data_IF_079259997249
#
_entry.id   IF_079259997249
#
_cell.length_a   1.000
_cell.length_b   1.000
_cell.length_c   1.000
_cell.angle_alpha   90.00
_cell.angle_beta   90.00
_cell.angle_gamma   90.00
#
_symmetry.space_group_name_H-M   'P 1'
#
loop_
_entity.id
_entity.type
_entity.pdbx_description
1 polymer ?
#
# COMPACT_ATOMS: atom_id res chain seq x y z
N UNK A 1 -41.26 -44.86 9.36
CA UNK A 1 -40.27 -45.59 8.70
C UNK A 1 -39.56 -45.41 7.48
N UNK A 2 -37.76 -44.95 7.31
CA UNK A 2 -37.37 -44.96 6.31
C UNK A 2 -37.82 -43.74 4.99
N UNK A 3 -37.37 -42.70 4.75
CA UNK A 3 -36.31 -42.01 4.65
C UNK A 3 -35.80 -42.32 3.16
N UNK A 4 -36.10 -41.55 1.94
CA UNK A 4 -34.73 -40.75 1.04
C UNK A 4 -35.71 -39.19 0.56
N UNK A 5 -34.75 -38.18 1.13
CA UNK A 5 -33.90 -37.33 -0.15
C UNK A 5 -34.43 -37.32 -1.40
N UNK A 6 -34.08 -35.77 -1.91
CA UNK A 6 -33.39 -35.00 -1.55
C UNK A 6 -33.72 -34.10 -2.67
N UNK A 7 -33.46 -32.74 -2.58
CA UNK A 7 -33.40 -31.88 -3.89
C UNK A 7 -34.03 -31.73 -4.90
N UNK A 8 -34.65 -29.84 -4.90
CA UNK A 8 -34.57 -28.89 -5.85
C UNK A 8 -35.41 -27.80 -5.19
N UNK A 9 -34.51 -26.84 -4.67
CA UNK A 9 -34.13 -25.51 -5.80
C UNK A 9 -35.90 -24.61 -5.27
N UNK A 10 -36.02 -23.80 -4.52
CA UNK A 10 -36.71 -22.69 -4.29
C UNK A 10 -35.64 -21.62 -4.34
N UNK A 11 -35.30 -20.61 -5.57
CA UNK A 11 -34.98 -19.23 -5.59
C UNK A 11 -36.28 -18.64 -5.24
N UNK A 12 -36.47 -17.89 -4.47
CA UNK A 12 -37.83 -16.67 -4.50
C UNK A 12 -36.80 -15.56 -4.02
N UNK A 13 -36.09 -14.90 -4.93
CA UNK A 13 -36.04 -13.37 -4.92
C UNK A 13 -36.94 -12.38 -3.82
N UNK A 14 -36.30 -11.97 -2.75
CA UNK A 14 -37.05 -10.93 -1.91
C UNK A 14 -36.82 -9.71 -2.31
N UNK A 15 -36.82 -8.94 -2.96
CA UNK A 15 -36.27 -7.46 -2.94
C UNK A 15 -37.12 -6.69 -1.82
N UNK A 16 -36.67 -6.52 -0.24
CA UNK A 16 -36.79 -5.59 -0.23
C UNK A 16 -36.30 -4.16 0.10
N UNK A 17 -36.78 -3.71 -0.86
CA UNK A 17 -36.72 -1.77 -0.84
C UNK A 17 -37.18 -1.24 0.65
N UNK A 18 -36.15 -0.92 1.57
CA UNK A 18 -36.65 -0.39 2.80
C UNK A 18 -36.13 0.95 2.90
N UNK A 19 -36.74 2.03 2.91
CA UNK A 19 -36.97 2.94 2.92
C UNK A 19 -36.36 3.69 4.73
N UNK A 20 -35.45 3.65 4.60
CA UNK A 20 -34.82 4.34 6.30
C UNK A 20 -34.19 5.73 6.12
N UNK A 21 -34.83 6.92 6.77
CA UNK A 21 -33.99 8.02 7.10
C UNK A 21 -32.96 7.48 8.33
N UNK A 22 -31.86 7.50 7.67
CA UNK A 22 -30.60 7.87 8.34
C UNK A 22 -29.82 8.80 8.87
N UNK A 23 -30.27 9.21 10.12
CA UNK A 23 -29.42 10.05 10.80
C UNK A 23 -27.98 9.22 11.13
N UNK A 24 -26.81 10.59 10.85
CA UNK A 24 -25.56 10.35 10.22
C UNK A 24 -24.89 9.33 11.23
N UNK A 25 -25.39 7.64 11.34
CA UNK A 25 -24.19 6.89 11.84
C UNK A 25 -23.51 6.31 10.79
N UNK A 26 -22.10 6.44 10.12
CA UNK A 26 -21.50 5.54 9.15
C UNK A 26 -21.66 4.28 9.11
N UNK A 27 -21.79 3.72 8.13
CA UNK A 27 -22.22 2.10 7.92
C UNK A 27 -20.74 1.28 8.40
N UNK A 28 -20.96 0.85 9.03
CA UNK A 28 -19.68 -0.16 9.83
C UNK A 28 -19.43 -1.06 8.63
N UNK A 29 -18.49 -1.43 8.27
CA UNK A 29 -17.99 -2.09 7.30
C UNK A 29 -17.64 -3.54 8.22
N UNK A 30 -17.85 -4.83 7.35
CA UNK A 30 -17.38 -5.90 7.99
C UNK A 30 -15.78 -6.28 7.28
N UNK A 31 -14.81 -6.29 7.75
CA UNK A 31 -13.37 -6.53 7.63
C UNK A 31 -12.93 -7.19 8.29
N UNK A 32 -11.96 -8.23 7.28
CA UNK A 32 -11.44 -9.47 7.92
C UNK A 32 -10.75 -9.06 9.14
N UNK A 33 -10.51 -10.41 10.25
CA UNK A 33 -9.88 -10.43 11.44
C UNK A 33 -8.71 -10.16 11.58
N UNK A 34 -7.81 -10.80 9.86
CA UNK A 34 -6.45 -10.52 9.73
C UNK A 34 -6.14 -9.32 9.44
N UNK A 35 -5.21 -8.41 10.31
CA UNK A 35 -4.51 -7.36 10.03
C UNK A 35 -3.87 -7.46 8.33
N UNK A 36 -3.17 -8.88 8.35
CA UNK A 36 -2.21 -8.85 7.01
C UNK A 36 -3.33 -8.88 5.97
N UNK A 37 -4.72 -9.02 5.87
CA UNK A 37 -5.49 -8.84 4.79
C UNK A 37 -4.85 -7.50 4.13
N UNK A 38 -4.59 -6.14 4.98
CA UNK A 38 -4.79 -5.15 4.54
C UNK A 38 -6.02 -4.50 4.12
N UNK A 39 -7.42 -4.61 4.46
CA UNK A 39 -8.20 -4.43 3.87
C UNK A 39 -8.66 -3.38 5.21
N UNK A 40 -8.82 -2.23 4.58
CA UNK A 40 -9.73 -1.16 5.40
C UNK A 40 -11.03 -0.73 4.92
N UNK A 41 -11.74 -0.01 5.72
CA UNK A 41 -13.10 1.21 5.50
C UNK A 41 -12.44 2.38 5.21
N UNK A 42 -12.59 3.11 4.78
CA UNK A 42 -12.42 5.15 4.57
C UNK A 42 -13.86 5.69 4.27
N UNK A 43 -14.42 6.23 4.85
CA UNK A 43 -15.97 7.15 4.48
C UNK A 43 -17.11 6.26 4.48
N UNK A 44 -17.04 4.89 4.72
CA UNK A 44 -17.77 4.17 4.77
C UNK A 44 -17.67 3.30 3.42
N UNK A 45 -16.52 3.54 2.54
CA UNK A 45 -15.91 2.49 1.24
C UNK A 45 -14.56 1.78 1.98
N UNK A 46 -15.44 0.50 1.22
CA UNK A 46 -13.75 -0.85 1.70
C UNK A 46 -12.93 -0.58 0.44
N UNK A 47 -11.56 -0.99 0.59
CA UNK A 47 -10.40 -0.59 -0.03
C UNK A 47 -9.40 -1.83 0.37
N UNK A 48 -9.24 -2.22 -0.56
CA UNK A 48 -8.09 -3.23 -0.56
C UNK A 48 -7.49 -3.14 -1.42
N UNK A 49 -5.72 -3.37 -1.25
CA UNK A 49 -4.70 -3.18 -1.95
C UNK A 49 -3.86 -4.29 -2.37
N UNK A 50 -3.22 -3.79 -3.27
CA UNK A 50 -3.10 -2.93 -4.66
C UNK A 50 -4.30 -2.81 -5.23
N UNK A 51 -4.78 -1.78 -6.19
CA UNK A 51 -6.15 -1.31 -6.82
C UNK A 51 -5.63 -0.54 -7.77
N UNK A 52 -6.60 -0.24 -8.79
CA UNK A 52 -6.69 0.48 -10.37
C UNK A 52 -6.83 1.63 -9.93
N UNK A 53 -6.00 2.69 -10.09
CA UNK A 53 -6.75 4.05 -10.02
C UNK A 53 -7.86 4.45 -9.83
N UNK A 54 -8.26 3.80 -11.21
CA UNK A 54 -9.48 4.03 -11.90
C UNK A 54 -11.07 3.98 -11.03
N UNK A 55 -10.47 2.32 -10.28
CA UNK A 55 -11.72 2.15 -9.33
C UNK A 55 -11.77 2.64 -8.01
N UNK A 56 -10.48 3.69 -7.69
CA UNK A 56 -10.29 4.51 -6.56
C UNK A 56 -11.28 5.81 -6.79
N UNK A 57 -11.21 6.24 -8.25
CA UNK A 57 -11.92 7.41 -8.75
C UNK A 57 -13.72 6.47 -9.03
N UNK A 58 -14.10 5.49 -8.88
CA UNK A 58 -15.53 5.10 -8.86
C UNK A 58 -16.18 5.08 -7.73
N UNK A 59 -15.07 5.05 -6.54
CA UNK A 59 -15.40 5.68 -5.27
C UNK A 59 -15.50 6.79 -4.85
N UNK A 60 -15.78 7.58 -5.90
CA UNK A 60 -15.74 9.27 -5.61
C UNK A 60 -15.13 10.07 -5.37
N UNK A 61 -13.97 9.72 -5.49
CA UNK A 61 -12.41 10.24 -4.79
C UNK A 61 -11.99 11.17 -6.36
N UNK A 62 -11.70 12.33 -5.82
CA UNK A 62 -11.18 12.50 -7.51
C UNK A 62 -9.43 13.44 -7.13
N UNK A 63 -8.88 13.34 -7.94
CA UNK A 63 -7.24 14.49 -7.79
C UNK A 63 -6.96 15.30 -8.78
N UNK A 64 -6.52 16.58 -8.20
CA UNK A 64 -6.24 17.47 -9.23
C UNK A 64 -4.70 17.54 -9.59
N UNK A 65 -3.96 16.02 -9.41
CA UNK A 65 -2.21 16.06 -9.55
C UNK A 65 -2.73 15.81 -10.94
N UNK A 66 -0.80 15.74 -11.49
CA UNK A 66 -1.04 15.75 -12.74
C UNK A 66 -0.42 14.37 -12.96
N UNK A 67 -1.51 13.48 -13.66
CA UNK A 67 -1.75 12.35 -14.03
C UNK A 67 -0.52 11.87 -15.16
N UNK A 68 0.05 12.58 -16.33
CA UNK A 68 0.65 12.48 -16.95
C UNK A 68 2.32 11.88 -16.50
N UNK A 69 2.85 12.16 -15.51
CA UNK A 69 3.97 11.86 -15.50
C UNK A 69 4.60 10.71 -15.16
N UNK A 70 5.99 10.38 -15.77
CA UNK A 70 6.41 9.41 -15.98
C UNK A 70 6.68 8.31 -15.31
N UNK A 71 6.39 7.21 -14.79
CA UNK A 71 6.79 6.31 -13.68
C UNK A 71 7.60 5.43 -14.47
N UNK A 72 9.27 5.36 -13.80
CA UNK A 72 9.98 4.62 -14.04
C UNK A 72 9.43 2.72 -13.58
N UNK A 73 9.99 1.30 -13.81
CA UNK A 73 9.86 0.32 -13.43
C UNK A 73 10.05 0.51 -11.75
N UNK A 74 9.27 0.31 -10.91
CA UNK A 74 9.50 -0.62 -9.60
C UNK A 74 9.57 0.99 -9.10
N UNK A 75 9.26 2.16 -9.56
CA UNK A 75 9.07 3.27 -8.64
C UNK A 75 7.42 3.53 -8.69
N UNK A 76 7.27 4.43 -7.78
CA UNK A 76 5.91 5.37 -7.73
C UNK A 76 5.77 6.62 -7.64
N UNK A 77 4.65 7.10 -7.53
CA UNK A 77 4.33 8.31 -7.72
C UNK A 77 2.97 8.89 -6.20
N UNK A 78 3.53 9.65 -5.73
CA UNK A 78 2.32 10.42 -4.97
C UNK A 78 1.34 11.17 -5.78
N UNK A 79 0.14 10.93 -5.41
CA UNK A 79 -1.08 11.29 -6.02
C UNK A 79 -2.10 11.53 -4.71
N UNK A 80 -2.48 12.74 -4.89
CA UNK A 80 -3.38 13.14 -3.73
C UNK A 80 -4.84 13.24 -4.32
N UNK A 81 -5.73 12.57 -3.68
CA UNK A 81 -7.30 12.54 -3.85
C UNK A 81 -8.05 12.64 -2.45
N UNK A 82 -9.24 13.56 -3.07
CA UNK A 82 -9.85 14.24 -2.35
C UNK A 82 -11.61 13.54 -2.54
N UNK A 83 -12.05 12.94 -1.05
CA UNK A 83 -13.91 13.23 -1.34
C UNK A 83 -13.96 13.80 -0.02
N UNK A 84 -15.12 15.22 -0.13
CA UNK A 84 -15.64 16.15 0.39
C UNK A 84 -14.37 16.68 1.16
N UNK A 85 -14.55 16.63 2.58
CA UNK A 85 -13.66 17.63 3.06
C UNK A 85 -12.20 16.80 3.18
N UNK A 86 -12.15 15.17 2.95
CA UNK A 86 -11.26 14.09 3.39
C UNK A 86 -9.84 14.07 1.80
N UNK A 87 -8.66 14.51 2.05
CA UNK A 87 -7.78 14.12 1.46
C UNK A 87 -6.71 13.39 2.28
N UNK A 88 -6.50 12.26 1.04
CA UNK A 88 -5.28 11.49 1.11
C UNK A 88 -4.35 11.19 0.50
N UNK A 89 -3.31 10.44 1.21
CA UNK A 89 -1.93 10.95 -0.21
C UNK A 89 -2.00 9.30 -0.55
N UNK A 90 -1.78 8.84 -1.86
CA UNK A 90 -1.67 7.65 -2.36
C UNK A 90 -0.46 6.90 -2.78
N UNK A 91 -0.13 6.41 -2.51
CA UNK A 91 1.64 5.67 -3.30
C UNK A 91 0.94 4.78 -4.69
N UNK A 92 0.87 5.60 -6.14
CA UNK A 92 0.82 4.68 -7.31
C UNK A 92 2.55 4.23 -7.75
N UNK A 93 2.32 3.18 -7.93
CA UNK A 93 3.02 1.91 -7.82
C UNK A 93 2.93 1.56 -9.44
N UNK A 94 4.40 1.31 -10.11
CA UNK A 94 4.82 0.50 -11.28
C UNK A 94 5.14 -0.41 -11.25
N UNK A 95 4.31 -1.65 -11.40
CA UNK A 95 4.62 -3.22 -11.42
C UNK A 95 5.16 -3.72 -12.63
N UNK A 96 5.33 -2.70 -13.43
CA UNK A 96 5.49 -3.25 -15.24
C UNK A 96 7.07 -2.87 -15.46
N UNK A 97 7.66 -3.75 -16.51
CA UNK A 97 9.06 -3.17 -16.89
C UNK A 97 8.63 -2.19 -17.71
N UNK A 98 7.63 -1.23 -17.99
CA UNK A 98 7.66 -0.03 -19.30
C UNK A 98 7.70 1.28 -18.18
N UNK A 99 7.87 2.07 -18.93
CA UNK A 99 7.16 3.37 -18.27
C UNK A 99 6.09 3.65 -18.59
N UNK A 100 5.47 4.01 -17.18
CA UNK A 100 3.75 4.33 -17.57
C UNK A 100 3.77 5.46 -16.96
N UNK A 101 2.50 5.80 -16.89
CA UNK A 101 1.87 6.81 -15.92
C UNK A 101 0.81 6.83 -15.06
N UNK A 102 0.64 7.37 -14.02
CA UNK A 102 -0.33 6.99 -12.88
C UNK A 102 -1.93 6.25 -13.09
N UNK A 103 -2.20 6.38 -14.12
CA UNK A 103 -3.95 6.09 -14.89
C UNK A 103 -3.36 4.11 -15.27
N UNK A 104 -2.03 4.11 -15.53
CA UNK A 104 -2.12 2.69 -15.85
C UNK A 104 -1.21 1.83 -14.84
N UNK A 105 -0.77 2.59 -13.86
CA UNK A 105 -0.05 1.85 -12.38
C UNK A 105 -1.55 1.87 -11.67
N UNK A 106 -0.99 1.22 -10.23
CA UNK A 106 -1.51 0.62 -9.17
C UNK A 106 -1.96 1.15 -7.78
N UNK A 107 -2.76 1.66 -7.16
CA UNK A 107 -2.71 2.49 -5.50
C UNK A 107 -2.08 1.09 -4.86
N UNK A 108 -0.45 1.16 -4.17
CA UNK A 108 -0.36 0.42 -3.29
C UNK A 108 0.34 0.97 -2.24
N UNK A 109 -0.32 2.11 -1.70
CA UNK A 109 -0.91 2.88 -0.43
C UNK A 109 -1.44 3.84 -0.29
N UNK A 110 -1.65 4.13 0.91
CA UNK A 110 -2.50 5.01 1.19
C UNK A 110 -2.00 5.64 2.64
N UNK A 111 -1.78 6.98 2.62
CA UNK A 111 -1.78 7.84 3.84
C UNK A 111 -2.46 8.28 4.05
N UNK A 112 -3.55 8.45 5.29
CA UNK A 112 -4.40 9.17 5.82
C UNK A 112 -4.22 9.89 7.00
N UNK A 113 -4.23 10.66 6.55
CA UNK A 113 -3.79 12.36 7.75
C UNK A 113 -4.75 12.54 8.73
N UNK A 114 -4.66 12.53 10.15
CA UNK A 114 -5.61 12.49 11.09
C UNK A 114 -5.57 14.59 11.42
N UNK A 115 -6.05 14.89 12.07
CA UNK A 115 -5.69 16.49 13.17
C UNK A 115 -4.70 16.52 14.16
N UNK A 116 -4.39 18.08 13.79
CA UNK A 116 -3.61 18.51 14.67
C UNK A 116 -4.58 19.45 15.70
N UNK A 117 -5.63 19.71 15.31
CA UNK A 117 -6.42 19.99 16.50
C UNK A 117 -7.90 19.09 16.63
N UNK A 118 -7.13 18.62 18.32
CA UNK A 118 -8.60 18.08 19.19
C UNK A 118 -10.37 18.05 18.47
N UNK A 119 -10.48 19.25 17.88
CA UNK A 119 -11.66 19.90 17.84
C UNK A 119 -12.28 20.22 16.30
N UNK A 120 -11.14 19.39 15.11
CA UNK A 120 -11.20 19.27 14.10
C UNK A 120 -11.84 17.76 13.78
N UNK A 121 -12.62 17.96 12.40
CA UNK A 121 -13.20 16.27 12.07
C UNK A 121 -11.94 15.66 11.95
N UNK A 122 -11.61 14.24 12.13
CA UNK A 122 -10.84 13.41 11.52
C UNK A 122 -11.57 12.52 10.44
N UNK A 123 -11.04 11.95 9.53
CA UNK A 123 -11.35 11.03 8.49
C UNK A 123 -11.96 9.93 9.45
N UNK A 124 -12.95 9.32 9.15
CA UNK A 124 -13.71 8.33 9.33
C UNK A 124 -12.83 6.97 8.81
N UNK A 125 -12.06 6.28 9.22
CA UNK A 125 -11.66 4.90 8.80
C UNK A 125 -11.90 4.15 9.82
N UNK A 126 -12.33 2.38 9.33
CA UNK A 126 -12.27 1.94 10.33
C UNK A 126 -10.98 0.59 9.68
N UNK A 127 -10.48 -0.16 10.25
CA UNK A 127 -9.41 -0.84 10.60
C UNK A 127 -9.75 -2.05 11.39
N UNK A 128 -9.15 -3.14 10.87
CA UNK A 128 -8.80 -4.60 11.35
C UNK A 128 -8.94 -4.14 12.93
N UNK A 129 -9.98 -5.09 13.92
CA UNK A 129 -9.91 -4.73 15.51
C UNK A 129 -10.40 -3.85 15.94
N UNK A 130 -11.25 -3.54 15.14
CA UNK A 130 -11.88 -1.63 15.94
C UNK A 130 -11.27 -0.73 15.96
N UNK A 131 -10.12 -0.87 15.00
CA UNK A 131 -9.40 0.48 15.72
C UNK A 131 -10.03 1.73 14.30
N UNK A 132 -9.83 2.80 14.82
CA UNK A 132 -9.96 4.31 14.24
C UNK A 132 -9.06 5.42 14.21
N UNK A 133 -9.15 6.44 13.99
CA UNK A 133 -8.16 7.79 14.64
C UNK A 133 -8.71 8.31 15.80
N UNK A 134 -9.47 7.48 16.90
CA UNK A 134 -9.81 7.79 18.12
C UNK A 134 -8.98 6.93 18.40
N UNK A 135 -8.40 5.95 18.33
CA UNK A 135 -7.48 4.94 19.11
C UNK A 135 -5.96 5.52 19.42
N UNK A 136 -5.76 4.93 20.67
CA UNK A 136 -4.50 4.99 21.53
C UNK A 136 -3.77 4.28 20.72
N UNK A 137 -1.92 4.57 21.28
CA UNK A 137 -1.08 3.39 21.04
C UNK A 137 -1.47 2.24 21.79
N UNK A 138 -1.46 2.30 22.93
CA UNK A 138 -2.35 1.06 23.58
C UNK A 138 -3.67 0.01 22.95
N UNK A 139 -4.25 0.50 22.32
CA UNK A 139 -5.17 -0.40 21.51
C UNK A 139 -4.54 -0.67 20.74
N UNK A 140 -3.94 0.00 19.55
CA UNK A 140 -3.12 -0.64 18.73
C UNK A 140 -2.67 -1.62 18.93
N UNK A 141 -1.51 -1.94 19.76
CA UNK A 141 -0.57 -2.56 20.40
C UNK A 141 -1.56 -3.73 21.27
N UNK A 142 -2.28 -3.51 21.72
CA UNK A 142 -3.54 -4.60 22.66
C UNK A 142 -4.03 -5.14 21.17
N UNK A 143 -4.32 -4.77 19.81
CA UNK A 143 -4.76 -5.45 18.92
C UNK A 143 -3.92 -5.86 18.16
N UNK A 144 -3.13 -5.46 17.66
CA UNK A 144 -1.93 -5.75 16.60
C UNK A 144 -0.81 -6.76 17.28
N UNK A 145 -0.70 -6.74 18.17
CA UNK A 145 0.41 -7.28 18.86
C UNK A 145 1.58 -6.04 19.23
N UNK A 146 2.92 -7.08 19.33
CA UNK A 146 4.16 -6.56 19.05
C UNK A 146 4.84 -5.75 17.70
N UNK A 147 5.06 -4.69 17.81
CA UNK A 147 5.14 -3.65 16.36
C UNK A 147 6.46 -4.62 15.92
N UNK A 148 6.24 -4.52 14.24
CA UNK A 148 8.08 -4.83 13.85
C UNK A 148 8.85 -4.15 14.33
N UNK A 149 8.50 -2.31 14.13
CA UNK A 149 9.35 -1.62 14.19
C UNK A 149 8.65 -0.71 15.20
N UNK A 150 9.84 -0.11 15.79
CA UNK A 150 8.42 1.45 16.69
C UNK A 150 9.65 2.21 17.03
N UNK A 151 9.25 3.27 17.08
CA UNK A 151 10.21 5.01 17.27
C UNK A 151 9.74 5.68 18.16
N UNK A 152 10.23 6.31 19.11
CA UNK A 152 10.21 7.32 19.95
C UNK A 152 11.05 8.63 19.90
N UNK A 153 10.49 9.64 19.49
CA UNK A 153 10.76 10.77 19.11
C UNK A 153 12.14 11.35 20.13
N UNK A 154 12.94 12.37 20.56
CA UNK A 154 14.03 12.75 21.30
C UNK A 154 12.65 13.39 22.45
N UNK A 155 12.25 13.98 21.81
CA UNK A 155 11.40 14.99 22.79
C UNK A 155 9.81 14.30 23.11
N UNK A 156 10.12 13.23 22.62
CA UNK A 156 9.04 12.37 23.18
C UNK A 156 7.51 12.80 23.35
N UNK A 157 7.10 14.18 22.02
CA UNK A 157 5.97 14.61 21.54
C UNK A 157 5.71 13.39 20.00
N UNK A 158 6.71 12.74 20.04
CA UNK A 158 6.49 11.30 18.83
C UNK A 158 6.54 10.36 18.68
N UNK A 159 5.87 9.79 18.58
CA UNK A 159 5.81 8.20 18.47
C UNK A 159 5.17 7.01 16.97
N UNK A 160 5.65 6.32 16.60
CA UNK A 160 5.33 5.69 15.60
C UNK A 160 5.74 4.20 15.72
N UNK A 161 4.39 3.56 15.14
CA UNK A 161 4.64 1.74 15.20
C UNK A 161 4.39 1.46 13.83
N UNK A 162 5.27 0.36 13.20
CA UNK A 162 4.78 0.10 12.14
C UNK A 162 4.65 -2.00 12.29
N UNK A 163 3.54 -2.01 11.79
CA UNK A 163 3.48 -3.51 11.51
C UNK A 163 3.66 -4.25 10.11
N UNK A 164 4.61 -4.68 9.68
CA UNK A 164 4.92 -5.33 8.44
C UNK A 164 4.69 -6.64 8.09
N UNK A 165 4.29 -6.88 7.11
CA UNK A 165 3.52 -8.04 6.32
C UNK A 165 4.74 -8.85 5.74
N UNK A 166 5.86 -8.53 5.48
CA UNK A 166 6.95 -8.89 4.81
C UNK A 166 8.39 -8.25 5.69
N UNK A 167 9.22 -8.41 5.39
CA UNK A 167 10.66 -8.69 5.93
C UNK A 167 11.11 -7.16 5.74
N UNK A 168 10.68 -6.50 4.42
CA UNK A 168 11.56 -5.09 4.09
C UNK A 168 10.64 -4.28 4.41
N UNK A 169 8.99 -4.20 4.55
CA UNK A 169 8.41 -3.32 5.36
C UNK A 169 7.66 -2.40 3.91
N UNK A 170 7.82 -3.23 3.00
CA UNK A 170 6.96 -2.76 2.09
C UNK A 170 5.14 -2.87 2.02
N UNK A 171 5.06 -3.51 2.52
CA UNK A 171 3.54 -4.05 3.19
C UNK A 171 3.30 -4.22 4.17
N UNK A 172 2.16 -3.51 4.85
CA UNK A 172 1.88 -3.24 6.58
C UNK A 172 0.84 -2.19 6.89
N UNK A 173 1.14 -2.10 7.86
CA UNK A 173 0.55 -1.04 8.77
C UNK A 173 1.56 0.27 9.08
N UNK A 174 1.24 1.48 9.34
CA UNK A 174 2.38 2.91 10.43
C UNK A 174 1.14 3.30 10.74
N UNK A 175 1.48 3.40 12.10
CA UNK A 175 0.74 4.69 13.10
C UNK A 175 1.52 5.28 13.48
N UNK A 176 0.94 7.02 13.26
CA UNK A 176 2.16 7.94 14.18
C UNK A 176 1.03 8.64 14.90
N UNK A 177 1.73 8.71 16.30
CA UNK A 177 1.38 9.76 17.21
C UNK A 177 2.10 10.84 17.50
N UNK A 178 1.31 12.18 18.07
CA UNK A 178 1.78 12.94 18.22
C UNK A 178 1.43 13.74 19.26
N UNK A 179 1.92 14.56 20.17
CA UNK A 179 1.35 14.88 21.16
C UNK A 179 1.87 16.66 21.23
N UNK A 180 1.28 16.93 20.07
CA UNK A 180 1.39 18.39 19.35
C UNK A 180 1.19 19.61 20.44
N UNK A 181 0.36 19.80 21.79
CA UNK A 181 -0.39 20.73 22.41
C UNK A 181 -0.29 20.30 24.03
N UNK A 182 0.44 19.35 24.20
CA UNK A 182 0.96 18.69 25.43
C UNK A 182 0.29 17.76 26.37
N UNK A 183 -1.15 17.39 25.74
CA UNK A 183 -2.62 17.16 26.23
C UNK A 183 -2.24 15.64 26.24
N UNK A 184 -1.18 15.37 25.41
CA UNK A 184 -0.92 13.67 25.37
C UNK A 184 -1.22 13.25 23.68
N UNK A 185 -0.53 12.62 23.65
CA UNK A 185 -0.43 11.63 22.38
C UNK A 185 -1.77 11.04 21.43
N UNK A 186 -1.71 11.53 20.44
CA UNK A 186 -2.94 11.51 19.74
C UNK A 186 -2.44 10.72 18.35
N UNK A 187 -3.37 9.67 17.81
CA UNK A 187 -2.96 9.27 16.59
C UNK A 187 -2.90 10.59 15.00
N UNK A 188 -2.49 10.73 14.14
CA UNK A 188 -1.71 11.69 13.65
C UNK A 188 -1.80 11.26 11.87
N UNK A 189 -0.83 10.03 11.88
CA UNK A 189 -0.96 9.51 10.50
C UNK A 189 -1.75 7.63 10.79
N UNK A 190 -2.28 7.41 9.81
CA UNK A 190 -2.45 5.61 9.59
C UNK A 190 -2.09 5.60 8.30
N UNK A 191 -1.12 5.11 7.64
CA UNK A 191 -0.71 4.37 6.60
C UNK A 191 -0.37 2.70 6.28
N UNK A 192 -1.36 2.53 5.20
CA UNK A 192 -1.56 0.94 4.83
C UNK A 192 -0.89 1.22 3.68
N UNK A 193 -0.54 0.10 3.76
CA UNK A 193 0.66 -0.50 2.38
C UNK A 193 0.65 -1.89 2.16
N UNK A 194 0.59 -2.33 0.30
CA UNK A 194 0.25 -3.72 0.14
C UNK A 194 1.32 -3.31 -1.38
N UNK A 195 2.86 -3.77 -1.44
CA UNK A 195 2.89 -4.09 -2.29
C UNK A 195 3.34 -5.35 -3.12
N UNK A 196 2.50 -6.49 -2.38
CA UNK A 196 2.37 -8.20 -2.68
C UNK A 196 1.42 -7.57 -4.32
N UNK A 197 1.65 -8.48 -4.93
CA UNK A 197 0.50 -9.02 -6.22
C UNK A 197 0.88 -10.08 -6.99
N UNK A 198 -0.68 -10.49 -7.04
CA UNK A 198 -0.01 -11.16 -7.92
C UNK A 198 0.42 -11.68 -8.96
N UNK A 199 1.53 -13.08 -9.36
CA UNK A 199 2.26 -13.08 -10.25
C UNK A 199 1.69 -13.28 -11.64
N UNK A 200 0.15 -14.04 -11.40
CA UNK A 200 -0.78 -13.82 -12.73
C UNK A 200 -0.80 -12.17 -13.30
N UNK A 201 -0.99 -11.70 -12.34
CA UNK A 201 -1.17 -10.02 -12.71
C UNK A 201 -0.01 -9.16 -13.08
N UNK A 202 0.74 -9.70 -12.48
CA UNK A 202 2.04 -8.76 -12.86
C UNK A 202 2.46 -9.83 -14.57
N UNK A 203 2.78 -11.46 -14.92
CA UNK A 203 3.14 -11.34 -15.66
C UNK A 203 1.87 -10.82 -16.63
N UNK A 204 0.46 -10.68 -16.86
CA UNK A 204 -0.35 -10.39 -17.22
C UNK A 204 -0.14 -9.15 -17.77
N UNK A 205 0.41 -7.81 -16.93
CA UNK A 205 1.00 -6.50 -17.20
C UNK A 205 2.24 -6.63 -18.13
N UNK A 206 3.14 -7.53 -17.72
CA UNK A 206 4.78 -7.67 -18.63
C UNK A 206 4.50 -8.19 -19.42
N UNK A 207 3.70 -9.12 -19.68
CA UNK A 207 3.74 -10.05 -21.35
C UNK A 207 4.84 -11.04 -20.84
N UNK A 208 5.16 -11.59 -22.01
CA UNK A 208 6.27 -12.74 -22.04
C UNK A 208 7.79 -11.98 -22.08
N UNK A 209 8.88 -12.00 -20.65
CA UNK A 209 9.89 -11.57 -21.11
C UNK A 209 10.96 -11.78 -21.61
N UNK A 210 11.51 -11.85 -22.72
CA UNK A 210 12.38 -12.29 -23.44
C UNK A 210 13.51 -13.11 -22.78
N UNK A 211 14.19 -14.06 -23.49
CA UNK A 211 14.80 -14.76 -22.37
C UNK A 211 16.25 -14.93 -22.99
N UNK A 212 16.57 -14.02 -24.24
CA UNK A 212 17.44 -14.08 -24.81
C UNK A 212 18.60 -12.71 -24.06
N UNK A 213 19.98 -13.14 -24.33
CA UNK A 213 20.93 -11.92 -23.49
C UNK A 213 20.71 -10.97 -24.31
N UNK A 214 20.93 -9.40 -23.52
CA UNK A 214 20.83 -8.23 -24.23
C UNK A 214 21.77 -8.31 -25.15
N UNK A 215 21.78 -7.76 -26.33
CA UNK A 215 22.40 -7.00 -27.57
C UNK A 215 24.06 -6.55 -26.48
N UNK A 216 23.98 -6.16 -25.59
CA UNK A 216 24.83 -5.38 -24.76
C UNK A 216 26.00 -6.29 -24.44
N UNK A 217 25.68 -7.34 -24.29
CA UNK A 217 26.61 -8.77 -23.75
C UNK A 217 27.46 -8.98 -24.98
N UNK A 218 27.12 -9.07 -26.18
CA UNK A 218 28.01 -9.25 -27.49
C UNK A 218 29.02 -8.22 -27.03
N UNK A 219 28.67 -6.51 -26.87
CA UNK A 219 29.83 -5.50 -26.86
C UNK A 219 30.80 -5.48 -25.45
N UNK A 220 30.19 -6.56 -25.09
CA UNK A 220 31.08 -6.59 -23.34
C UNK A 220 32.05 -6.89 -24.22
N UNK A 221 33.70 -6.18 -23.09
CA UNK A 221 35.27 -7.38 -23.33
C UNK A 221 35.39 -7.19 -21.83
N UNK A 222 35.82 -8.34 -21.25
CA UNK A 222 36.66 -9.00 -19.90
C UNK A 222 37.50 -7.78 -20.31
N UNK A 223 38.33 -7.02 -19.02
CA UNK A 223 39.54 -6.42 -18.76
C UNK A 223 40.25 -7.43 -18.46
N UNK A 224 41.55 -7.26 -18.55
CA UNK A 224 42.93 -8.36 -17.84
C UNK A 224 43.42 -7.63 -16.47
N UNK A 225 43.13 -6.29 -16.08
CA UNK A 225 44.09 -5.64 -15.28
C UNK A 225 42.57 -4.59 -14.65
N UNK A 226 43.13 -4.48 -13.10
CA UNK A 226 42.44 -3.12 -12.34
C UNK A 226 42.59 -2.11 -13.23
N UNK A 227 42.32 -1.24 -13.51
CA UNK A 227 42.14 0.00 -13.42
C UNK A 227 43.03 0.87 -12.60
N UNK A 228 43.61 2.00 -13.27
CA UNK A 228 44.82 2.83 -12.15
C UNK A 228 43.28 4.20 -12.05
N UNK A 229 42.13 4.08 -12.01
CA UNK A 229 41.20 4.96 -11.77
C UNK A 229 40.50 4.78 -10.65
N UNK A 230 39.88 5.52 -9.89
CA UNK A 230 38.77 4.89 -8.89
C UNK A 230 37.04 4.47 -9.23
N UNK A 231 37.23 5.72 -10.38
CA UNK A 231 36.65 5.51 -11.43
C UNK A 231 36.02 4.33 -13.00
N UNK A 232 37.04 3.79 -12.46
CA UNK A 232 37.50 2.45 -13.47
C UNK A 232 36.28 1.84 -13.46
N UNK A 233 35.59 1.65 -11.75
CA UNK A 233 35.08 0.58 -12.08
C UNK A 233 35.16 -0.98 -12.52
N UNK A 234 36.53 -1.27 -12.64
CA UNK A 234 37.02 -2.55 -12.45
C UNK A 234 36.92 -3.07 -11.49
N UNK A 235 36.28 -4.75 -11.44
CA UNK A 235 36.51 -5.50 -10.04
C UNK A 235 37.50 -6.53 -10.27
N UNK A 236 37.87 -7.06 -9.29
CA UNK A 236 38.82 -8.25 -9.84
C UNK A 236 37.95 -9.75 -8.63
N UNK A 237 37.58 -10.83 -9.23
CA UNK A 237 37.00 -11.47 -8.29
C UNK A 237 37.77 -13.01 -8.38
N UNK A 238 37.90 -13.69 -7.67
CA UNK A 238 39.08 -14.66 -7.56
C UNK A 238 40.16 -14.08 -8.49
N UNK A 239 40.18 -14.88 -9.87
CA UNK A 239 41.86 -14.42 -10.68
C UNK A 239 41.58 -14.22 -12.21
N UNK A 240 39.64 -13.23 -12.09
CA UNK A 240 38.78 -12.94 -13.15
C UNK A 240 38.74 -11.20 -12.54
N UNK A 241 39.17 -10.65 -13.89
CA UNK A 241 38.87 -9.13 -13.48
C UNK A 241 37.52 -8.75 -14.31
N UNK A 242 36.76 -7.99 -14.28
CA UNK A 242 35.68 -7.93 -14.67
C UNK A 242 35.66 -6.15 -15.00
N UNK A 243 34.95 -5.49 -16.02
CA UNK A 243 34.51 -4.10 -15.69
C UNK A 243 32.73 -4.01 -15.35
N UNK A 244 32.42 -3.25 -14.73
CA UNK A 244 31.20 -3.11 -14.71
C UNK A 244 30.53 -1.67 -15.35
N UNK A 245 29.36 -2.25 -15.76
CA UNK A 245 28.31 -3.08 -15.61
C UNK A 245 29.23 -4.19 -16.37
N UNK A 246 29.02 -5.25 -15.78
CA UNK A 246 29.45 -6.73 -16.73
C UNK A 246 28.18 -7.61 -17.28
N UNK A 247 28.33 -8.25 -17.93
CA UNK A 247 27.11 -9.25 -18.41
C UNK A 247 26.92 -10.64 -17.34
N UNK A 248 26.01 -10.94 -17.08
CA UNK A 248 25.66 -11.99 -16.02
C UNK A 248 25.99 -13.56 -16.69
N UNK A 249 26.60 -14.31 -16.77
CA UNK A 249 26.39 -15.37 -16.97
C UNK A 249 25.48 -16.04 -17.23
#
# INVERSE_FOLDING_TARGET
>A
MKHRMRKFMVLLLVLAVVSGCTTGGSKKIELPEDKFELVFALEGDKIELPMKLEDFEKLGRKTGDDLTTQIKPERSESISFTKGDTTVNTSVGNPSNNVITPKEGFIMGVAIEGSYDSKDKVPNIQLSGDLDFNSKKEDVVAKYGTPSESYVGKEKDYESLSYNKDKYGDSGYRFVFIDYDGKGMRLIEVRVSNAEMDSEVVNGINGEVSKDAPELHEKYKAPTALGDKWNSFTIKINDTVYQLPAPLP
#
